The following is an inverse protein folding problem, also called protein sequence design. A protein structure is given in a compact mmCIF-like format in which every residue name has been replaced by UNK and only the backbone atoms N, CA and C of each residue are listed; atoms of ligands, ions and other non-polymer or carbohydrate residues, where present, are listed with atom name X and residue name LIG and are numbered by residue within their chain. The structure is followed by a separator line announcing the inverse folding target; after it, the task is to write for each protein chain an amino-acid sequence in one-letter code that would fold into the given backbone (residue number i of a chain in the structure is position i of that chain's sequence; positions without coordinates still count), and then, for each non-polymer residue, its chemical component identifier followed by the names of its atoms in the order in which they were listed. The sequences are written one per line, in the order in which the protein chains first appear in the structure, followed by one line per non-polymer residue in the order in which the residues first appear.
data_IF_528357301208
#
_entry.id   IF_528357301208
#
_cell.length_a   1.000
_cell.length_b   1.000
_cell.length_c   1.000
_cell.angle_alpha   90.00
_cell.angle_beta   90.00
_cell.angle_gamma   90.00
#
_symmetry.space_group_name_H-M   'P 1'
#
loop_
_entity.id
_entity.type
_entity.pdbx_description
1 polymer ?
#
# COMPACT_ATOMS: atom_id res chain seq x y z
N UNK A 1 0.48 0.90 0.23
CA UNK A 1 0.54 0.58 1.77
C UNK A 1 2.02 0.61 2.21
N UNK A 2 2.05 2.26 3.16
CA UNK A 2 3.17 2.06 3.81
C UNK A 2 3.65 0.91 4.94
N UNK A 3 3.60 -0.13 4.47
CA UNK A 3 3.48 -1.38 5.34
C UNK A 3 3.13 -1.82 6.51
N UNK A 4 2.07 -1.47 6.67
CA UNK A 4 1.43 -1.28 8.28
C UNK A 4 0.75 -2.91 7.94
N UNK A 5 0.24 -3.52 6.74
CA UNK A 5 -0.11 -4.50 6.74
C UNK A 5 0.71 -5.55 6.97
N UNK A 6 1.96 -5.36 6.94
CA UNK A 6 3.31 -6.45 7.27
C UNK A 6 3.11 -7.01 9.22
N UNK A 7 3.27 -5.73 9.50
CA UNK A 7 1.95 -6.08 10.92
C UNK A 7 1.11 -6.67 11.62
N UNK A 8 0.03 -6.54 10.59
CA UNK A 8 -1.27 -7.51 10.58
C UNK A 8 -1.11 -9.41 9.88
N UNK A 9 0.09 -9.18 8.77
CA UNK A 9 0.24 -10.32 8.59
C UNK A 9 1.20 -11.53 9.29
N UNK A 10 2.28 -10.93 10.11
CA UNK A 10 2.79 -11.08 11.16
C UNK A 10 1.61 -12.25 12.05
N UNK A 11 0.66 -10.87 12.82
CA UNK A 11 0.05 -11.81 13.73
C UNK A 11 -0.76 -12.99 13.24
N UNK A 12 -1.37 -12.71 12.09
CA UNK A 12 -2.50 -13.34 11.43
C UNK A 12 -1.41 -14.86 11.57
N UNK A 13 -0.24 -14.99 10.91
CA UNK A 13 0.81 -16.23 10.81
C UNK A 13 1.32 -16.79 12.45
N UNK A 14 1.06 -15.51 13.39
CA UNK A 14 1.23 -16.45 14.53
C UNK A 14 0.59 -16.95 15.11
N UNK A 15 -1.02 -16.49 14.63
CA UNK A 15 -1.95 -17.44 15.30
C UNK A 15 -2.19 -18.68 14.94
N UNK A 16 -2.13 -19.03 13.21
CA UNK A 16 -2.43 -19.92 12.49
C UNK A 16 -0.99 -20.21 11.49
N UNK A 17 0.29 -20.76 12.32
CA UNK A 17 1.35 -20.62 11.27
C UNK A 17 1.53 -22.10 10.39
N UNK A 18 0.77 -22.35 10.30
CA UNK A 18 0.82 -23.63 9.14
C UNK A 18 -0.21 -23.23 7.93
N UNK A 19 -0.40 -22.46 7.17
CA UNK A 19 -1.04 -22.53 5.72
C UNK A 19 -0.38 -21.15 5.27
N UNK A 20 -1.41 -20.64 4.64
CA UNK A 20 -1.17 -19.84 3.30
C UNK A 20 -1.65 -18.07 3.72
N UNK A 21 -1.05 -16.64 3.18
CA UNK A 21 -1.58 -15.47 3.14
C UNK A 21 -2.34 -15.33 1.62
N UNK A 22 -3.08 -14.80 1.37
CA UNK A 22 -3.75 -14.10 0.57
C UNK A 22 -3.37 -12.90 0.83
N UNK A 23 -2.77 -12.12 -0.46
CA UNK A 23 -3.02 -10.69 -0.26
C UNK A 23 -3.34 -9.85 -1.69
N UNK A 24 -4.65 -9.00 -1.43
CA UNK A 24 -4.56 -8.13 -2.69
C UNK A 24 -4.11 -6.86 -2.08
N UNK A 25 -3.66 -5.76 -3.32
CA UNK A 25 -3.41 -4.80 -3.13
C UNK A 25 -4.64 -3.91 -3.97
N UNK A 26 -5.03 -2.62 -3.79
CA UNK A 26 -6.80 -2.05 -4.15
C UNK A 26 -7.49 -2.69 -4.37
N UNK A 27 -9.21 -2.11 -4.55
CA UNK A 27 -8.55 -1.10 -5.77
C UNK A 27 -8.35 -0.13 -5.14
N UNK A 28 -7.53 1.15 -6.07
CA UNK A 28 -7.13 2.06 -5.56
C UNK A 28 -6.16 3.03 -5.74
N UNK A 29 -5.83 4.41 -5.44
CA UNK A 29 -4.39 5.03 -5.88
C UNK A 29 -3.28 4.23 -5.08
N UNK A 30 -2.11 4.21 -6.63
CA UNK A 30 -0.57 4.07 -5.84
C UNK A 30 -0.28 5.10 -6.00
N UNK A 31 0.59 5.82 -4.60
CA UNK A 31 1.25 7.08 -4.97
C UNK A 31 2.50 6.90 -5.24
N UNK A 32 3.52 5.62 -5.17
CA UNK A 32 4.56 5.77 -5.29
C UNK A 32 4.53 5.48 -6.88
N UNK A 33 4.08 4.48 -7.85
CA UNK A 33 3.26 4.52 -9.48
C UNK A 33 2.77 5.66 -10.04
N UNK A 34 2.35 6.60 -9.34
CA UNK A 34 1.32 7.91 -9.64
C UNK A 34 2.59 8.65 -9.57
N UNK A 35 3.63 8.92 -8.46
CA UNK A 35 4.72 10.10 -8.98
C UNK A 35 6.06 9.87 -9.70
N UNK A 36 5.68 8.66 -9.88
CA UNK A 36 6.53 7.75 -11.54
C UNK A 36 6.24 8.76 -12.38
N UNK A 37 5.04 8.52 -12.93
CA UNK A 37 4.12 8.89 -14.25
C UNK A 37 4.25 10.00 -14.48
N UNK A 38 3.89 11.24 -12.50
CA UNK A 38 4.57 12.40 -12.58
C UNK A 38 5.81 13.15 -13.38
N UNK A 39 6.67 12.28 -13.24
CA UNK A 39 8.14 12.33 -13.61
C UNK A 39 8.30 11.94 -15.21
N UNK A 40 7.44 11.34 -15.64
CA UNK A 40 7.86 11.18 -17.28
C UNK A 40 7.25 12.54 -17.83
N UNK A 41 8.19 12.85 -18.96
CA UNK A 41 8.55 13.76 -20.03
C UNK A 41 6.74 14.22 -20.32
N UNK A 42 6.68 15.59 -20.55
CA UNK A 42 5.27 15.50 -21.27
C UNK A 42 3.60 15.15 -20.18
N UNK A 43 3.65 14.48 -19.22
CA UNK A 43 2.73 14.51 -18.23
C UNK A 43 2.74 16.09 -17.57
N UNK A 44 1.40 16.42 -17.49
CA UNK A 44 0.70 17.38 -16.81
C UNK A 44 0.45 17.24 -15.75
N UNK A 45 -0.03 16.18 -15.45
CA UNK A 45 -1.50 15.36 -13.92
C UNK A 45 -0.98 13.64 -14.53
N UNK A 46 -1.16 13.19 -13.39
CA UNK A 46 -1.21 11.46 -13.18
C UNK A 46 -1.95 11.33 -12.07
N UNK A 47 -2.65 10.03 -12.36
CA UNK A 47 -2.79 9.20 -11.26
C UNK A 47 -3.09 7.62 -11.56
N UNK A 48 -2.22 7.21 -10.82
CA UNK A 48 -1.83 5.09 -11.32
C UNK A 48 -2.89 4.72 -10.05
N UNK A 49 -3.36 3.52 -10.63
CA UNK A 49 -4.23 2.87 -9.83
C UNK A 49 -4.22 1.12 -10.35
N UNK A 50 -4.24 1.23 -8.79
CA UNK A 50 -3.67 -0.62 -8.34
C UNK A 50 -4.82 -1.64 -8.61
N UNK A 51 -5.35 -2.17 -9.39
CA UNK A 51 -6.59 -3.54 -9.63
C UNK A 51 -6.37 -4.61 -9.43
N UNK A 52 -7.02 -5.18 -7.92
CA UNK A 52 -6.32 -6.79 -8.23
C UNK A 52 -7.56 -7.65 -8.97
N UNK A 53 -6.78 -8.60 -9.88
CA UNK A 53 -6.72 -9.19 -10.67
C UNK A 53 -7.25 -10.80 -10.44
N UNK A 54 -6.52 -11.05 -9.38
CA UNK A 54 -6.66 -12.29 -8.72
C UNK A 54 -5.54 -12.23 -7.48
N UNK A 55 -5.24 -13.34 -6.92
CA UNK A 55 -4.19 -13.26 -5.86
C UNK A 55 -2.90 -12.85 -5.96
N UNK A 56 -2.44 -12.07 -5.40
CA UNK A 56 -1.28 -11.30 -5.62
C UNK A 56 -1.05 -10.61 -6.49
N UNK A 57 -1.64 -10.87 -7.79
CA UNK A 57 -1.78 -10.29 -9.52
C UNK A 57 -2.55 -8.68 -9.16
N UNK A 58 -2.30 -8.26 -9.69
CA UNK A 58 -2.15 -6.43 -10.43
C UNK A 58 -2.14 -6.23 -11.47
N UNK A 59 -3.21 -5.42 -11.89
CA UNK A 59 -3.38 -4.56 -12.95
C UNK A 59 -2.85 -3.01 -12.46
N UNK A 60 -2.00 -2.12 -13.42
CA UNK A 60 -2.31 -0.56 -13.86
C UNK A 60 -3.22 -0.09 -14.65
N UNK A 61 -3.89 0.81 -13.83
CA UNK A 61 -4.71 1.69 -14.60
C UNK A 61 -4.56 3.29 -14.87
N UNK A 62 -3.74 3.51 -15.40
CA UNK A 62 -3.05 5.05 -15.32
C UNK A 62 -3.68 6.17 -16.29
N UNK A 63 -3.68 7.18 -15.56
CA UNK A 63 -4.50 8.44 -16.08
C UNK A 63 -3.63 9.44 -15.86
N UNK A 64 -3.48 10.00 -17.60
CA UNK A 64 -2.81 11.12 -17.29
C UNK A 64 -3.50 12.34 -17.89
N UNK A 65 -2.97 13.42 -17.66
CA UNK A 65 -3.35 14.68 -18.70
C UNK A 65 -1.90 15.02 -19.03
N UNK A 66 -2.22 15.18 -20.51
CA UNK A 66 -0.53 15.75 -20.92
C UNK A 66 -0.68 17.42 -21.16
N UNK A 67 0.85 17.89 -21.17
CA UNK A 67 1.25 18.92 -21.60
C UNK A 67 0.96 19.41 -23.13
N UNK A 68 0.44 20.84 -23.76
CA UNK A 68 0.41 20.87 -24.82
C UNK A 68 1.84 20.69 -25.80
N UNK A 69 1.31 19.87 -27.18
CA UNK A 69 2.02 19.58 -28.02
C UNK A 69 2.82 18.50 -27.73
N UNK A 70 2.61 17.54 -26.78
CA UNK A 70 2.70 16.30 -26.77
C UNK A 70 2.32 15.13 -26.98
N UNK A 71 2.76 13.95 -27.64
CA UNK A 71 2.19 12.56 -28.17
C UNK A 71 1.71 11.96 -26.88
N UNK A 72 0.27 11.38 -27.09
CA UNK A 72 0.16 10.26 -25.83
C UNK A 72 0.51 9.24 -26.32
N UNK A 73 0.83 8.42 -27.44
CA UNK A 73 1.68 7.22 -27.75
C UNK A 73 3.13 7.28 -27.12
N UNK A 74 4.08 8.06 -27.72
CA UNK A 74 4.92 8.14 -26.88
C UNK A 74 4.89 8.28 -25.16
N UNK A 75 4.80 9.14 -24.47
CA UNK A 75 3.96 9.56 -23.34
C UNK A 75 3.70 8.08 -22.77
N UNK A 76 2.48 7.29 -23.47
CA UNK A 76 1.99 6.05 -22.81
C UNK A 76 2.92 4.89 -23.38
N UNK A 77 4.20 5.20 -24.23
CA UNK A 77 5.01 3.85 -24.04
C UNK A 77 6.00 4.36 -23.22
N UNK A 78 6.80 5.04 -22.54
CA UNK A 78 7.40 5.78 -22.31
C UNK A 78 7.03 5.13 -20.75
N UNK A 79 5.72 5.40 -19.71
CA UNK A 79 5.64 4.62 -18.80
C UNK A 79 5.39 3.35 -18.39
N UNK A 80 4.83 2.94 -20.05
CA UNK A 80 5.10 1.18 -20.09
C UNK A 80 6.28 0.91 -19.55
N UNK A 81 7.56 1.41 -20.36
CA UNK A 81 8.41 1.03 -20.04
C UNK A 81 9.57 1.22 -19.03
N UNK A 82 8.85 2.19 -18.02
CA UNK A 82 9.86 2.50 -16.86
C UNK A 82 9.46 1.15 -15.87
N UNK A 83 10.54 1.16 -14.73
CA UNK A 83 10.32 -0.21 -14.09
C UNK A 83 9.70 -0.21 -12.88
N UNK A 84 8.59 1.01 -13.07
CA UNK A 84 7.79 1.02 -11.78
C UNK A 84 6.44 -0.15 -12.61
N UNK A 85 6.65 -0.18 -13.83
CA UNK A 85 5.64 -0.63 -15.03
C UNK A 85 5.64 -1.85 -15.36
N UNK A 86 6.96 -2.04 -15.73
CA UNK A 86 7.36 -3.04 -16.85
C UNK A 86 6.60 -4.34 -16.55
N UNK A 87 6.73 -4.64 -15.82
CA UNK A 87 6.36 -6.12 -14.72
C UNK A 87 4.89 -6.12 -14.64
N UNK A 88 4.24 -5.14 -14.77
CA UNK A 88 2.58 -5.31 -14.42
C UNK A 88 1.86 -5.07 -15.70
N UNK A 89 0.82 -5.38 -15.92
CA UNK A 89 -0.25 -5.47 -17.04
C UNK A 89 -0.61 -3.50 -16.64
N UNK A 90 0.10 -2.48 -17.99
CA UNK A 90 -0.36 -1.05 -17.61
C UNK A 90 -1.39 -0.97 -18.88
N UNK A 91 -2.40 -0.35 -18.19
CA UNK A 91 -3.07 0.48 -19.33
C UNK A 91 -2.87 1.85 -19.17
N UNK A 92 -2.73 2.56 -20.13
CA UNK A 92 -2.42 4.02 -19.90
C UNK A 92 -3.51 4.89 -20.45
N UNK A 93 -4.61 5.53 -20.11
CA UNK A 93 -5.39 6.61 -20.77
C UNK A 93 -4.99 7.53 -20.39
N UNK A 94 -5.33 8.73 -21.60
CA UNK A 94 -5.51 10.24 -21.51
C UNK A 94 -6.68 10.20 -20.74
N UNK A 95 -6.54 11.60 -20.16
CA UNK A 95 -7.91 12.31 -19.76
C UNK A 95 -7.89 13.83 -19.47
N UNK A 96 -8.82 14.61 -19.39
CA UNK A 96 -9.18 15.70 -19.31
C UNK A 96 -8.96 16.32 -18.20
N UNK A 97 -9.18 15.77 -17.16
CA UNK A 97 -9.04 16.33 -15.51
C UNK A 97 -8.69 15.09 -14.92
N UNK A 98 -7.31 14.66 -13.90
CA UNK A 98 -7.04 13.92 -13.24
C UNK A 98 -7.79 13.88 -12.00
N UNK A 99 -7.89 15.44 -11.39
CA UNK A 99 -8.32 15.82 -10.37
C UNK A 99 -9.69 14.99 -9.88
N UNK A 100 -10.65 14.82 -10.88
CA UNK A 100 -12.11 14.45 -11.10
C UNK A 100 -12.17 12.75 -10.62
N UNK A 101 -10.87 12.22 -10.91
CA UNK A 101 -10.21 10.84 -10.28
C UNK A 101 -9.97 10.54 -8.98
N UNK A 102 -9.22 11.88 -8.33
CA UNK A 102 -8.62 11.60 -7.37
C UNK A 102 -9.48 11.32 -5.73
N UNK A 103 -10.77 11.20 -6.02
CA UNK A 103 -11.32 10.28 -4.62
C UNK A 103 -11.13 8.68 -4.43
N UNK A 104 -10.60 8.12 -4.96
CA UNK A 104 -10.05 6.97 -5.33
C UNK A 104 -9.32 6.23 -4.19
N UNK A 105 -10.05 5.45 -3.28
CA UNK A 105 -9.16 5.29 -1.89
C UNK A 105 -8.05 4.15 -2.46
N UNK A 106 -7.39 3.83 -1.51
CA UNK A 106 -6.53 2.04 -1.68
C UNK A 106 -7.07 1.46 -0.81
N UNK A 107 -6.44 0.09 -0.78
CA UNK A 107 -6.92 -0.91 -0.06
C UNK A 107 -5.92 -2.11 -0.16
N UNK A 108 -6.49 -2.76 1.21
CA UNK A 108 -5.59 -3.96 1.57
C UNK A 108 -7.08 -5.03 1.84
N UNK A 109 -6.53 -6.07 1.08
CA UNK A 109 -7.41 -7.11 1.87
C UNK A 109 -6.39 -7.86 1.72
N UNK A 110 -6.18 -9.16 3.41
CA UNK A 110 -5.45 -10.13 3.56
C UNK A 110 -6.54 -11.12 4.17
N UNK A 111 -6.22 -12.37 3.45
CA UNK A 111 -7.11 -13.20 4.03
C UNK A 111 -5.93 -14.70 4.24
N UNK A 112 -6.05 -14.95 5.49
CA UNK A 112 -5.62 -16.16 6.06
C UNK A 112 -5.76 -17.26 6.56
N UNK A 113 -5.74 -18.80 5.74
CA UNK A 113 -6.40 -19.63 6.12
C UNK A 113 -4.62 -20.48 6.59
N UNK A 114 -5.39 -20.84 7.92
CA UNK A 114 -4.13 -21.68 8.30
C UNK A 114 -5.02 -22.98 9.55
N UNK A 115 -3.86 -23.11 10.14
CA UNK A 115 -4.07 -24.03 11.50
C UNK A 115 -3.49 -23.65 12.35
N UNK A 116 -4.19 -23.75 13.49
CA UNK A 116 -3.97 -23.60 14.97
C UNK A 116 -3.52 -24.74 15.50
N UNK A 117 -2.39 -25.26 16.51
CA UNK A 117 -2.05 -26.56 17.07
C UNK A 117 -1.95 -27.10 15.92
N UNK A 118 -2.25 -28.52 16.06
CA UNK A 118 -2.62 -29.83 14.47
C UNK A 118 -3.91 -29.43 13.95
N UNK A 119 -4.53 -29.45 14.13
CA UNK A 119 -5.91 -29.98 13.65
C UNK A 119 -6.95 -28.54 13.58
N UNK A 120 -6.99 -27.57 14.24
CA UNK A 120 -8.09 -26.41 14.44
C UNK A 120 -7.62 -25.74 13.41
N UNK A 121 -8.30 -25.85 11.89
CA UNK A 121 -8.81 -24.46 10.91
C UNK A 121 -9.34 -23.33 11.20
N UNK A 122 -8.36 -22.33 10.76
CA UNK A 122 -8.86 -21.06 11.39
C UNK A 122 -8.64 -20.33 9.57
N UNK A 123 -9.55 -19.34 9.95
CA UNK A 123 -9.62 -18.19 8.81
C UNK A 123 -9.80 -16.88 9.25
N UNK A 124 -8.90 -16.01 8.63
CA UNK A 124 -8.73 -14.64 8.99
C UNK A 124 -8.94 -13.84 8.01
N UNK A 125 -9.60 -12.78 8.37
CA UNK A 125 -10.32 -11.75 7.41
C UNK A 125 -9.40 -10.47 7.89
N UNK A 126 -8.17 -9.86 7.03
CA UNK A 126 -8.60 -7.81 7.29
C UNK A 126 -8.95 -7.35 5.73
N UNK A 127 -9.21 -6.49 6.27
CA UNK A 127 -9.55 -5.20 4.94
C UNK A 127 -8.96 -4.19 5.53
N UNK A 128 -8.57 -3.13 4.63
CA UNK A 128 -8.48 -1.48 4.78
C UNK A 128 -8.53 -0.83 3.57
N UNK A 129 -9.04 0.40 4.11
CA UNK A 129 -9.31 0.96 2.71
C UNK A 129 -8.83 2.62 3.51
N UNK A 130 -7.68 2.96 2.21
CA UNK A 130 -6.96 3.89 3.11
C UNK A 130 -7.46 5.08 2.29
N UNK A 131 -6.88 6.63 2.28
CA UNK A 131 -6.57 8.02 2.09
C UNK A 131 -4.60 7.59 1.84
N UNK A 132 -4.21 7.11 1.14
CA UNK A 132 -2.79 6.63 0.67
C UNK A 132 -1.57 7.57 1.19
N UNK A 133 -1.91 8.30 0.60
CA UNK A 133 -0.78 9.95 1.13
C UNK A 133 -1.11 10.47 2.40
N UNK A 134 -1.99 10.51 3.42
CA UNK A 134 -2.66 10.64 4.51
C UNK A 134 -1.89 9.72 5.53
N UNK A 135 -2.09 8.37 5.04
CA UNK A 135 -1.62 7.14 5.99
C UNK A 135 -0.40 7.20 5.81
N UNK A 136 0.49 7.55 5.23
CA UNK A 136 1.75 7.44 4.44
C UNK A 136 2.67 8.33 5.76
N UNK A 137 1.85 9.80 5.52
CA UNK A 137 2.03 10.47 6.53
C UNK A 137 2.01 10.64 8.25
N UNK A 138 0.78 9.77 8.49
CA UNK A 138 0.38 9.76 10.02
C UNK A 138 1.70 8.24 9.66
N UNK A 139 2.23 7.73 9.58
CA UNK A 139 2.82 6.48 10.01
C UNK A 139 4.25 6.74 10.21
N UNK A 140 4.94 7.55 9.04
CA UNK A 140 5.83 8.63 9.20
C UNK A 140 6.29 8.91 10.67
N UNK A 141 5.43 10.26 11.07
CA UNK A 141 5.03 10.18 12.58
C UNK A 141 5.28 9.59 13.50
N UNK A 142 4.71 8.17 13.71
CA UNK A 142 4.30 7.19 14.46
C UNK A 142 5.67 6.58 14.21
N UNK A 143 6.70 6.63 13.31
CA UNK A 143 7.82 5.64 13.19
C UNK A 143 8.80 6.54 13.65
N UNK A 144 8.68 7.77 13.51
CA UNK A 144 9.98 8.54 14.04
C UNK A 144 9.21 8.87 15.59
N UNK A 145 8.30 8.52 16.18
CA UNK A 145 8.24 8.47 17.78
C UNK A 145 8.64 6.87 18.06
N UNK A 146 8.63 6.03 17.08
CA UNK A 146 9.00 4.71 18.08
C UNK A 146 10.63 4.86 17.55
N UNK A 147 10.96 5.64 16.70
CA UNK A 147 12.78 5.76 16.75
C UNK A 147 13.44 5.98 18.37
N UNK A 148 13.06 6.99 18.94
CA UNK A 148 13.23 7.47 20.24
C UNK A 148 13.29 6.42 21.14
N UNK A 149 12.67 5.42 21.20
CA UNK A 149 13.00 4.19 22.33
C UNK A 149 13.51 3.04 21.64
N UNK A 150 13.99 3.05 20.47
CA UNK A 150 14.97 1.78 20.06
C UNK A 150 16.06 2.32 20.39
N UNK A 151 16.63 0.93 20.53
CA UNK A 151 18.73 1.39 20.22
C UNK A 151 18.80 1.27 18.96
N UNK A 152 20.29 2.46 18.81
CA UNK A 152 20.77 2.69 17.21
C UNK A 152 20.59 1.67 16.48
N UNK A 153 20.07 1.28 14.80
CA UNK A 153 19.72 0.46 14.72
C UNK A 153 18.84 0.61 13.14
N UNK A 154 18.52 -0.58 12.48
CA UNK A 154 17.85 -0.59 10.84
C UNK A 154 16.48 -1.49 11.62
N UNK A 155 15.21 -0.87 11.49
CA UNK A 155 14.29 -1.60 11.62
C UNK A 155 12.98 -1.80 10.80
N UNK A 156 12.75 -3.19 10.54
CA UNK A 156 11.19 -3.38 9.47
C UNK A 156 9.85 -2.90 10.74
N UNK A 157 8.80 -2.86 10.44
CA UNK A 157 7.85 -2.53 11.44
C UNK A 157 7.12 -3.31 12.45
N UNK A 158 8.10 -4.84 11.58
CA UNK A 158 7.31 -6.15 12.84
C UNK A 158 8.19 -6.41 13.98
N UNK A 159 9.12 -5.61 13.81
CA UNK A 159 10.67 -6.27 14.99
C UNK A 159 10.22 -4.58 16.21
N UNK A 160 9.28 -3.71 15.79
CA UNK A 160 9.19 -2.56 16.78
C UNK A 160 7.60 -2.72 17.78
N UNK A 161 7.94 -3.31 19.03
CA UNK A 161 6.68 -3.29 19.89
C UNK A 161 5.46 -2.56 18.95
N UNK A 162 4.33 -3.21 18.99
CA UNK A 162 3.11 -2.22 17.98
C UNK A 162 2.89 -0.58 19.31
N UNK A 163 3.34 -1.05 20.37
CA UNK A 163 2.87 0.23 21.53
C UNK A 163 3.57 1.17 21.19
N UNK A 164 4.72 1.00 20.59
CA UNK A 164 5.76 2.25 20.46
C UNK A 164 5.78 3.39 19.24
N UNK A 165 4.60 2.55 18.39
CA UNK A 165 3.68 3.60 17.59
C UNK A 165 2.83 4.93 18.27
N UNK A 166 2.26 4.05 19.08
CA UNK A 166 1.51 5.23 19.45
C UNK A 166 1.94 6.39 20.68
N UNK A 167 0.96 7.34 20.45
CA UNK A 167 1.44 8.25 21.35
C UNK A 167 0.91 8.99 22.89
N UNK A 168 1.11 8.57 24.12
CA UNK A 168 0.57 8.60 25.21
C UNK A 168 1.92 7.74 25.97
N UNK A 169 1.02 7.70 27.17
CA UNK A 169 1.55 6.92 28.18
C UNK A 169 1.48 5.61 28.50
N UNK A 170 2.60 4.50 28.61
CA UNK A 170 3.01 3.62 28.20
C UNK A 170 1.29 2.75 29.39
N UNK A 171 1.05 2.69 30.53
CA UNK A 171 0.35 1.63 31.20
C UNK A 171 -1.14 2.45 30.97
N UNK A 172 -1.12 3.73 30.43
CA UNK A 172 -2.59 4.10 30.07
C UNK A 172 -2.94 3.71 28.53
N UNK A 173 -2.00 3.60 27.82
CA UNK A 173 -2.12 2.43 26.65
C UNK A 173 -2.89 1.74 26.61
N UNK A 174 -1.87 0.83 27.70
CA UNK A 174 -2.28 -0.93 28.15
C UNK A 174 -3.76 -0.71 28.64
N UNK A 175 -4.10 0.30 29.18
CA UNK A 175 -5.02 -0.29 30.23
C UNK A 175 -6.30 -0.15 29.27
N UNK A 176 -5.89 0.69 28.02
CA UNK A 176 -7.15 1.44 27.35
C UNK A 176 -7.22 0.30 26.03
N UNK A 177 -6.21 -0.92 25.56
CA UNK A 177 -5.75 -1.08 24.43
C UNK A 177 -6.66 -2.64 25.47
N UNK A 178 -5.63 -3.06 26.42
CA UNK A 178 -6.39 -4.89 26.96
C UNK A 178 -7.39 -4.31 28.09
#
# INVERSE_FOLDING_TARGET
DPGTDSVVRTLLEAMAPKGLTYTNFGPGMSMGHTVAVKAVDGVKAALSMTIPTGTGIHRRMVYVELKEGYDFSKVAQAIKSDDYFVHDETHVMQVECVDDLLDMGHGVNLTRKGVSGKTQNQRFEFNMSINNPALTGQILVSAARASLVQQPGVYTMIEIPPIDYLYGEREALIRRLV
#
